data_IF_654128428161
#
_entry.id   IF_654128428161
#
_cell.length_a   1.000
_cell.length_b   1.000
_cell.length_c   1.000
_cell.angle_alpha   90.00
_cell.angle_beta   90.00
_cell.angle_gamma   90.00
#
_symmetry.space_group_name_H-M   'P 1'
#
loop_
_entity.id
_entity.type
_entity.pdbx_description
1 polymer ?
#
# COMPACT_ATOMS: atom_id res chain seq x y z
N UNK A 1 -25.75 -22.34 -36.34
CA UNK A 1 -27.68 -21.08 -36.42
C UNK A 1 -26.92 -20.03 -35.75
N UNK A 2 -27.14 -18.90 -36.96
CA UNK A 2 -26.96 -17.88 -36.75
C UNK A 2 -28.15 -16.97 -36.04
N UNK A 3 -27.93 -15.94 -35.17
CA UNK A 3 -29.00 -14.67 -34.72
C UNK A 3 -28.27 -13.55 -34.58
N UNK A 4 -28.38 -13.12 -35.53
CA UNK A 4 -27.73 -11.19 -35.60
C UNK A 4 -28.41 -10.32 -35.32
N UNK A 5 -28.67 -9.34 -33.98
CA UNK A 5 -29.74 -8.46 -34.12
C UNK A 5 -28.76 -6.79 -33.16
N UNK A 6 -28.38 -6.37 -34.22
CA UNK A 6 -28.88 -4.96 -34.75
C UNK A 6 -29.16 -3.89 -33.45
N UNK A 7 -28.28 -2.75 -33.44
CA UNK A 7 -28.49 -1.38 -33.58
C UNK A 7 -29.79 -0.93 -32.71
N UNK A 8 -28.93 0.64 -31.77
CA UNK A 8 -30.04 1.92 -31.62
C UNK A 8 -28.83 2.61 -31.46
N UNK A 9 -28.18 3.57 -31.96
CA UNK A 9 -27.89 4.87 -32.09
C UNK A 9 -28.97 5.84 -31.26
N UNK A 10 -28.76 6.72 -30.45
CA UNK A 10 -29.20 7.92 -30.18
C UNK A 10 -28.24 9.00 -29.85
N UNK A 11 -28.46 9.63 -30.71
CA UNK A 11 -27.51 10.81 -30.76
C UNK A 11 -28.86 12.27 -30.13
N UNK A 12 -28.09 12.61 -29.21
CA UNK A 12 -29.49 14.13 -29.21
C UNK A 12 -28.71 15.05 -28.12
N UNK A 13 -27.90 16.38 -28.73
CA UNK A 13 -28.70 16.99 -29.19
C UNK A 13 -29.20 18.33 -28.32
N UNK A 14 -27.70 19.29 -28.52
CA UNK A 14 -27.63 20.89 -28.06
C UNK A 14 -29.11 21.46 -27.40
N UNK A 15 -28.92 22.32 -26.65
CA UNK A 15 -29.12 23.40 -26.78
C UNK A 15 -28.58 24.92 -25.48
N UNK A 16 -28.13 25.78 -26.09
CA UNK A 16 -27.57 26.77 -25.15
C UNK A 16 -29.03 27.72 -25.90
N UNK A 17 -28.95 28.67 -24.44
CA UNK A 17 -29.75 29.97 -24.67
C UNK A 17 -28.88 30.76 -24.29
N UNK A 18 -28.63 31.56 -25.26
CA UNK A 18 -27.51 33.19 -25.07
C UNK A 18 -28.98 33.89 -24.79
N UNK A 19 -28.61 34.50 -23.83
CA UNK A 19 -29.62 36.20 -23.29
C UNK A 19 -28.08 37.39 -23.19
N UNK A 20 -28.66 38.12 -23.78
CA UNK A 20 -27.73 39.46 -23.52
C UNK A 20 -28.78 40.40 -22.63
N UNK A 21 -28.33 40.70 -22.05
CA UNK A 21 -28.39 42.75 -22.00
C UNK A 21 -27.32 43.59 -20.43
N UNK A 22 -26.83 44.14 -21.18
CA UNK A 22 -26.27 45.35 -20.50
C UNK A 22 -26.94 46.17 -19.38
N UNK A 23 -26.20 46.69 -18.40
CA UNK A 23 -25.79 47.93 -17.98
C UNK A 23 -25.56 48.51 -16.73
N UNK A 24 -24.95 49.25 -16.98
CA UNK A 24 -24.17 50.66 -16.16
C UNK A 24 -23.39 50.38 -14.52
N UNK A 25 -22.31 50.79 -14.63
CA UNK A 25 -21.25 51.10 -13.54
C UNK A 25 -21.67 52.13 -12.50
N UNK A 26 -21.46 51.95 -11.64
CA UNK A 26 -20.08 52.86 -11.40
C UNK A 26 -18.68 52.57 -10.33
N UNK A 27 -17.46 52.89 -10.80
CA UNK A 27 -16.07 52.52 -9.92
C UNK A 27 -16.44 53.18 -8.76
N UNK A 28 -15.73 51.54 -7.80
CA UNK A 28 -15.11 51.85 -6.71
C UNK A 28 -13.57 51.02 -6.51
N UNK A 29 -12.98 51.98 -6.19
CA UNK A 29 -11.37 51.47 -6.53
C UNK A 29 -11.33 50.40 -5.30
N UNK A 30 -11.24 49.09 -5.74
CA UNK A 30 -10.57 48.35 -5.06
C UNK A 30 -9.11 48.42 -5.14
N UNK A 31 -8.64 48.15 -3.77
CA UNK A 31 -7.08 48.21 -3.31
C UNK A 31 -6.81 46.97 -2.96
N UNK A 32 -5.62 46.83 -4.77
CA UNK A 32 -5.44 45.78 -4.70
C UNK A 32 -4.37 45.42 -3.68
N UNK A 33 -4.58 44.68 -2.29
CA UNK A 33 -3.67 44.09 -1.43
C UNK A 33 -2.88 43.03 -2.08
N UNK A 34 -1.96 43.12 -2.35
CA UNK A 34 -1.15 42.79 -2.94
C UNK A 34 -0.59 41.43 -1.46
N UNK A 35 -1.11 40.19 -1.79
CA UNK A 35 -1.08 39.23 -0.94
C UNK A 35 0.63 38.68 -0.90
N UNK A 36 1.40 38.50 -0.11
CA UNK A 36 2.54 38.55 -0.17
C UNK A 36 2.92 36.69 -0.32
N UNK A 37 3.48 36.37 -0.99
CA UNK A 37 3.77 34.78 -1.51
C UNK A 37 3.92 34.31 -0.31
N UNK A 38 3.21 33.21 0.60
CA UNK A 38 3.96 32.24 1.62
C UNK A 38 5.10 31.71 1.77
N UNK A 39 5.83 32.13 2.04
CA UNK A 39 7.07 31.72 2.49
C UNK A 39 7.29 30.06 2.22
N UNK A 40 7.57 29.57 1.42
CA UNK A 40 7.19 27.63 0.99
C UNK A 40 8.07 27.02 3.00
N UNK A 41 7.70 26.83 4.03
CA UNK A 41 8.41 26.03 4.87
C UNK A 41 9.09 25.16 4.20
N UNK A 42 10.45 25.40 4.04
CA UNK A 42 11.10 24.11 3.72
C UNK A 42 11.23 22.96 4.58
N UNK A 43 10.55 21.85 3.45
CA UNK A 43 10.01 20.47 4.04
C UNK A 43 11.58 20.03 4.77
N UNK A 44 11.29 20.04 5.86
CA UNK A 44 12.37 19.27 6.96
C UNK A 44 12.81 17.91 6.47
N UNK A 45 14.28 18.16 6.08
CA UNK A 45 15.42 17.07 5.60
C UNK A 45 14.40 15.67 6.58
N UNK A 46 14.57 14.56 5.85
CA UNK A 46 13.87 13.47 6.87
C UNK A 46 15.19 12.86 6.99
N UNK A 47 15.59 12.70 8.45
CA UNK A 47 16.49 11.94 9.37
C UNK A 47 16.83 10.89 8.29
N UNK A 48 18.51 10.67 8.27
CA UNK A 48 18.81 9.30 7.31
C UNK A 48 18.00 7.81 8.02
N UNK A 49 17.71 7.52 6.73
CA UNK A 49 17.13 5.75 7.01
C UNK A 49 18.32 5.36 7.82
N UNK A 50 18.01 4.39 8.84
CA UNK A 50 18.71 3.16 9.05
C UNK A 50 19.63 2.61 7.85
N UNK A 51 20.71 1.50 7.77
CA UNK A 51 21.12 1.06 6.20
C UNK A 51 20.16 -0.21 6.46
N UNK A 52 20.21 -0.65 5.21
CA UNK A 52 19.92 -2.07 4.78
C UNK A 52 21.17 -2.84 3.82
N UNK A 53 21.03 -4.12 4.22
CA UNK A 53 21.90 -4.64 3.10
C UNK A 53 22.02 -3.68 1.63
N UNK A 54 23.15 -4.06 1.15
CA UNK A 54 23.31 -3.32 -0.12
C UNK A 54 22.26 -3.84 -1.14
N UNK A 55 21.88 -5.25 -1.83
CA UNK A 55 20.99 -5.84 -2.22
C UNK A 55 19.61 -5.81 -1.89
N UNK A 56 19.45 -5.20 -0.68
CA UNK A 56 17.66 -4.69 -0.13
C UNK A 56 16.93 -4.30 -0.54
N UNK A 57 17.45 -3.42 -1.56
CA UNK A 57 16.53 -2.09 -2.47
C UNK A 57 16.97 -2.45 -3.75
N UNK A 58 17.21 -3.51 -4.32
CA UNK A 58 17.02 -4.21 -5.66
C UNK A 58 15.79 -4.14 -6.48
N UNK A 59 15.38 -3.97 -7.05
CA UNK A 59 13.57 -4.08 -7.92
C UNK A 59 13.94 -5.25 -8.17
N UNK A 60 14.15 -6.46 -7.72
CA UNK A 60 14.32 -7.62 -7.89
C UNK A 60 13.62 -8.67 -6.89
N UNK A 61 12.81 -9.73 -6.99
CA UNK A 61 12.55 -10.41 -6.06
C UNK A 61 13.73 -10.86 -4.78
N UNK A 62 14.62 -11.67 -5.33
CA UNK A 62 15.57 -11.74 -4.36
C UNK A 62 15.73 -10.14 -3.46
N UNK A 63 16.36 -9.08 -3.88
CA UNK A 63 16.22 -7.83 -3.44
C UNK A 63 15.06 -7.55 -2.25
N UNK A 64 13.79 -7.94 -3.15
CA UNK A 64 12.69 -7.46 -1.76
C UNK A 64 12.47 -9.04 -0.95
N UNK A 65 13.01 -10.08 -1.04
CA UNK A 65 13.49 -11.26 -0.16
C UNK A 65 14.26 -10.22 0.90
N UNK A 66 15.60 -10.20 0.54
CA UNK A 66 16.27 -9.89 1.76
C UNK A 66 15.83 -8.77 2.15
N UNK A 67 15.30 -7.55 1.79
CA UNK A 67 14.09 -6.03 2.28
C UNK A 67 13.52 -7.14 3.38
N UNK A 68 12.62 -7.61 2.99
CA UNK A 68 11.52 -8.19 4.05
C UNK A 68 12.42 -8.99 5.34
N UNK A 69 13.48 -9.87 4.90
CA UNK A 69 13.54 -10.46 6.26
C UNK A 69 14.78 -9.31 7.01
N UNK A 70 15.42 -8.10 6.23
CA UNK A 70 15.96 -7.43 7.10
C UNK A 70 14.71 -6.89 8.12
N UNK A 71 13.98 -6.47 7.36
CA UNK A 71 12.98 -4.98 8.37
C UNK A 71 12.14 -6.24 9.24
N UNK A 72 11.73 -7.72 8.92
CA UNK A 72 11.99 -8.84 9.95
C UNK A 72 12.77 -9.14 11.11
N UNK A 73 13.78 -9.06 11.17
CA UNK A 73 14.64 -8.90 12.09
C UNK A 73 15.21 -7.93 12.70
N UNK A 74 14.53 -6.48 13.01
CA UNK A 74 15.06 -5.42 13.33
C UNK A 74 13.87 -4.41 13.46
N UNK A 75 13.03 -4.22 13.78
CA UNK A 75 12.01 -3.53 14.28
C UNK A 75 12.28 -2.20 14.45
N UNK A 76 13.36 -1.52 14.70
CA UNK A 76 13.79 -0.01 13.80
C UNK A 76 13.51 0.49 12.20
N UNK A 77 14.26 -0.85 11.52
CA UNK A 77 14.06 -0.89 10.26
C UNK A 77 12.82 -0.73 10.19
N UNK A 78 12.18 -1.92 10.20
CA UNK A 78 10.92 -1.72 10.27
C UNK A 78 9.99 -0.40 10.28
N UNK A 79 9.95 0.29 11.44
CA UNK A 79 9.59 1.37 11.49
C UNK A 79 10.06 2.64 10.54
N UNK A 80 11.57 2.28 9.91
CA UNK A 80 12.11 3.46 9.19
C UNK A 80 11.68 3.49 7.50
N UNK A 81 11.41 1.78 7.46
CA UNK A 81 10.66 1.47 5.93
C UNK A 81 9.43 1.29 6.00
N UNK A 82 8.37 1.71 6.79
CA UNK A 82 7.22 1.55 6.52
C UNK A 82 6.55 3.40 6.54
N UNK A 83 5.35 3.36 5.43
CA UNK A 83 5.40 4.18 5.20
C UNK A 83 3.96 5.34 7.12
N UNK A 84 4.19 6.30 7.24
CA UNK A 84 3.62 6.66 8.37
C UNK A 84 2.67 6.41 9.15
N UNK A 85 1.81 6.18 7.91
CA UNK A 85 0.61 5.21 8.02
C UNK A 85 0.11 4.45 7.21
N UNK A 86 0.22 3.13 7.46
CA UNK A 86 0.23 1.75 6.55
C UNK A 86 -1.25 1.37 6.22
N UNK A 87 -1.35 1.72 5.14
CA UNK A 87 -3.14 2.22 5.20
C UNK A 87 -3.90 0.51 5.42
N UNK A 88 -4.89 0.15 5.91
CA UNK A 88 -5.82 -1.02 6.42
C UNK A 88 -6.54 -1.31 4.73
N UNK A 89 -6.82 -2.28 4.28
CA UNK A 89 -7.32 -2.57 2.74
C UNK A 89 -8.23 -3.77 2.86
N UNK A 90 -9.20 -3.81 2.09
CA UNK A 90 -9.74 -4.91 2.05
C UNK A 90 -8.75 -5.87 0.95
N UNK A 91 -8.95 -7.37 1.13
CA UNK A 91 -7.43 -8.04 0.47
C UNK A 91 -8.43 -8.22 -0.98
N UNK A 92 -9.72 -8.88 -1.01
CA UNK A 92 -10.91 -8.66 -2.28
C UNK A 92 -11.10 -7.08 -2.90
N UNK A 93 -10.92 -6.35 -2.80
CA UNK A 93 -11.01 -4.95 -3.46
C UNK A 93 -9.99 -3.98 -2.60
N UNK A 94 -8.57 -3.87 -3.06
CA UNK A 94 -7.94 -3.06 -2.28
C UNK A 94 -7.79 -1.49 -2.46
N UNK A 95 -8.98 -1.22 -3.20
CA UNK A 95 -9.51 0.23 -3.17
C UNK A 95 -10.51 0.66 -2.54
N UNK A 96 -10.76 -0.69 -1.46
CA UNK A 96 -11.76 0.00 -0.28
C UNK A 96 -10.89 -0.16 1.23
N UNK A 97 -11.07 0.78 1.70
CA UNK A 97 -11.03 1.16 3.14
C UNK A 97 -10.93 -0.09 3.97
N UNK A 98 -10.62 -0.23 4.65
CA UNK A 98 -11.03 -1.22 6.34
C UNK A 98 -11.04 -0.44 7.42
N UNK A 99 -13.06 -0.61 7.92
CA UNK A 99 -12.70 0.35 9.08
C UNK A 99 -12.57 -0.71 10.43
N UNK A 100 -11.23 -1.05 10.67
CA UNK A 100 -10.90 -1.14 11.98
C UNK A 100 -9.49 -0.62 12.20
N UNK A 101 -9.23 -0.84 13.65
CA UNK A 101 -7.85 -0.04 13.89
C UNK A 101 -6.69 -1.05 13.05
N UNK A 102 -5.57 0.03 12.70
CA UNK A 102 -4.23 -0.97 12.48
C UNK A 102 -3.78 -2.02 13.04
N UNK A 103 -3.57 -2.53 12.76
CA UNK A 103 -2.76 -4.18 13.31
C UNK A 103 -1.41 -3.84 13.69
N UNK A 104 -0.60 -4.24 14.24
CA UNK A 104 0.96 -4.77 14.35
C UNK A 104 1.10 -5.43 13.17
N UNK A 105 2.69 -5.54 13.03
CA UNK A 105 3.05 -6.19 11.38
C UNK A 105 2.97 -7.59 12.15
N UNK A 106 2.74 -8.63 11.61
CA UNK A 106 2.46 -10.23 12.08
C UNK A 106 3.14 -11.29 11.68
N UNK A 107 4.22 -10.79 10.68
CA UNK A 107 5.45 -11.92 10.06
C UNK A 107 6.11 -11.57 11.03
N UNK A 108 7.34 -12.82 11.55
CA UNK A 108 7.98 -13.12 11.85
C UNK A 108 9.45 -14.54 11.41
N UNK A 109 10.39 -14.05 11.88
CA UNK A 109 11.17 -15.47 10.95
C UNK A 109 11.78 -15.99 12.61
N UNK A 110 11.24 -16.95 12.91
CA UNK A 110 11.67 -17.89 13.91
C UNK A 110 12.44 -19.25 13.16
N UNK A 111 13.64 -19.52 13.65
CA UNK A 111 14.72 -20.53 13.16
C UNK A 111 13.83 -20.69 11.59
N UNK A 112 14.69 -19.34 11.22
CA UNK A 112 14.78 -19.55 9.31
C UNK A 112 12.86 -20.37 8.91
N UNK A 113 12.01 -19.78 9.69
CA UNK A 113 10.59 -19.68 9.01
C UNK A 113 10.07 -19.27 9.49
N UNK A 114 9.00 -18.61 8.02
CA UNK A 114 7.89 -17.65 8.67
C UNK A 114 7.30 -18.25 9.42
N UNK A 115 6.82 -17.01 10.49
CA UNK A 115 5.99 -17.41 11.32
C UNK A 115 4.54 -16.13 11.93
N UNK A 116 3.36 -16.02 12.34
CA UNK A 116 2.71 -15.27 12.49
C UNK A 116 2.62 -15.34 13.91
N UNK A 117 2.83 -13.77 13.50
CA UNK A 117 3.48 -13.12 15.13
C UNK A 117 2.23 -13.00 15.84
N UNK A 118 2.19 -13.22 16.96
CA UNK A 118 0.87 -13.43 17.75
C UNK A 118 0.84 -13.25 19.23
N UNK A 119 0.73 -11.77 19.60
CA UNK A 119 1.35 -10.78 21.14
C UNK A 119 0.88 -11.95 22.13
N UNK A 120 1.91 -12.14 22.94
CA UNK A 120 1.52 -12.81 23.97
C UNK A 120 2.07 -14.43 23.62
N UNK A 121 1.87 -15.21 22.69
CA UNK A 121 2.64 -16.66 22.53
C UNK A 121 3.45 -16.27 22.78
N UNK A 122 4.23 -17.93 23.22
CA UNK A 122 5.69 -17.79 22.92
C UNK A 122 5.77 -18.04 21.33
N UNK A 123 7.34 -17.95 21.16
CA UNK A 123 8.00 -17.92 20.12
C UNK A 123 7.86 -19.41 19.16
N UNK A 124 7.93 -20.64 19.89
CA UNK A 124 7.77 -22.20 19.77
C UNK A 124 6.61 -21.99 19.35
N UNK A 125 5.45 -21.50 19.84
CA UNK A 125 3.92 -21.64 20.01
C UNK A 125 3.32 -21.12 18.19
N UNK A 126 4.17 -20.28 17.78
CA UNK A 126 3.76 -19.56 16.81
C UNK A 126 3.10 -19.93 15.92
N UNK A 127 2.03 -20.29 14.92
CA UNK A 127 1.57 -20.64 13.37
C UNK A 127 2.68 -20.11 12.26
N UNK A 128 3.43 -21.52 12.10
CA UNK A 128 3.88 -20.65 10.56
C UNK A 128 2.90 -20.18 9.52
N UNK A 129 3.35 -19.54 8.38
CA UNK A 129 2.63 -19.31 7.35
C UNK A 129 3.14 -19.64 6.19
N UNK A 130 2.32 -20.01 5.15
CA UNK A 130 2.44 -20.09 4.05
C UNK A 130 2.46 -18.48 3.39
N UNK A 131 3.83 -18.19 2.74
CA UNK A 131 4.56 -16.86 2.38
C UNK A 131 4.68 -16.64 0.91
N UNK A 132 4.19 -15.89 0.26
CA UNK A 132 4.19 -15.34 -1.17
C UNK A 132 4.23 -14.64 -1.67
N UNK A 133 5.92 -14.07 -2.48
CA UNK A 133 6.26 -12.93 -2.60
C UNK A 133 5.85 -12.76 -4.32
N UNK A 134 5.33 -11.88 -4.45
CA UNK A 134 4.82 -11.80 -5.76
C UNK A 134 5.02 -10.11 -6.33
N UNK A 135 5.56 -10.03 -7.64
CA UNK A 135 5.53 -8.47 -8.35
C UNK A 135 3.99 -7.90 -7.75
N UNK A 136 3.61 -6.48 -7.90
CA UNK A 136 2.16 -6.04 -8.69
C UNK A 136 2.60 -4.60 -8.88
N UNK A 137 2.30 -4.94 -10.42
CA UNK A 137 2.79 -3.53 -11.06
C UNK A 137 4.32 -3.54 -10.57
N UNK A 138 4.43 -1.73 -10.35
CA UNK A 138 5.50 -1.05 -9.63
C UNK A 138 5.71 -1.75 -7.94
N UNK A 139 5.14 -2.26 -7.56
CA UNK A 139 4.90 -2.85 -6.43
C UNK A 139 5.66 -4.31 -5.87
N UNK A 140 5.82 -4.43 -4.84
CA UNK A 140 5.75 -5.71 -4.46
C UNK A 140 4.60 -6.27 -3.29
N UNK A 141 4.54 -7.50 -3.25
CA UNK A 141 3.19 -7.98 -2.32
C UNK A 141 3.48 -9.37 -1.78
N UNK A 142 3.74 -9.27 -0.17
CA UNK A 142 3.85 -10.26 0.38
C UNK A 142 2.23 -11.12 0.73
N UNK A 143 1.73 -12.11 -0.10
CA UNK A 143 0.55 -12.78 0.64
C UNK A 143 1.09 -13.80 1.77
N UNK A 144 0.38 -13.70 2.92
CA UNK A 144 0.58 -14.91 3.68
C UNK A 144 -0.93 -15.03 4.18
N UNK A 145 -1.00 -16.71 5.07
CA UNK A 145 -1.75 -17.29 5.51
C UNK A 145 -1.32 -18.65 6.44
N UNK A 146 -2.01 -17.83 7.54
CA UNK A 146 -1.36 -19.22 8.76
C UNK A 146 -1.43 -21.05 8.27
N UNK A 147 -0.41 -21.46 8.13
CA UNK A 147 -0.58 -22.61 7.84
C UNK A 147 -0.25 -23.97 8.54
N UNK A 148 -0.43 -25.33 8.63
CA UNK A 148 0.30 -26.43 9.16
C UNK A 148 1.50 -27.02 7.72
N UNK A 149 1.98 -27.43 7.95
CA UNK A 149 2.94 -28.03 7.18
C UNK A 149 3.37 -29.80 7.44
N UNK A 150 3.66 -30.17 6.09
CA UNK A 150 3.99 -31.76 6.53
C UNK A 150 5.65 -31.60 6.88
N UNK A 151 6.04 -32.87 7.31
CA UNK A 151 7.39 -32.96 7.29
C UNK A 151 8.61 -32.26 6.45
N UNK A 152 7.75 -32.46 5.17
CA UNK A 152 8.53 -31.94 3.62
C UNK A 152 8.44 -30.50 3.21
N UNK A 153 8.06 -29.80 4.61
CA UNK A 153 7.42 -28.10 4.00
C UNK A 153 6.98 -28.08 2.94
N UNK A 154 5.60 -28.72 3.03
CA UNK A 154 4.20 -29.09 2.32
C UNK A 154 3.14 -28.72 3.15
N UNK A 155 2.83 -27.24 2.66
CA UNK A 155 1.47 -26.34 2.99
C UNK A 155 0.02 -27.99 2.89
N UNK A 156 -0.05 -28.28 4.35
CA UNK A 156 -1.17 -29.22 3.95
C UNK A 156 -2.63 -28.64 4.53
N UNK A 157 -2.41 -27.64 5.31
CA UNK A 157 -3.89 -27.40 5.84
C UNK A 157 -3.65 -25.66 5.85
N UNK A 158 -4.74 -24.44 5.40
CA UNK A 158 -4.60 -23.00 5.61
C UNK A 158 -5.86 -22.98 6.88
N UNK A 159 -4.77 -22.36 7.84
CA UNK A 159 -5.43 -21.62 9.25
C UNK A 159 -5.94 -20.55 9.12
N UNK A 160 -7.18 -19.86 9.10
CA UNK A 160 -7.97 -18.42 9.00
C UNK A 160 -7.77 -18.19 7.53
N UNK A 161 -8.27 -16.84 7.51
CA UNK A 161 -7.84 -15.78 6.72
C UNK A 161 -7.03 -15.64 5.70
N UNK A 162 -6.28 -15.55 4.64
CA UNK A 162 -5.54 -14.57 4.39
C UNK A 162 -5.29 -13.34 3.86
N UNK A 163 -3.92 -12.88 4.50
CA UNK A 163 -3.81 -11.34 4.35
C UNK A 163 -2.31 -11.30 3.59
N UNK A 164 -1.95 -10.08 3.38
CA UNK A 164 -0.73 -9.53 2.77
C UNK A 164 -0.59 -8.18 2.91
N UNK A 165 0.94 -7.93 2.87
CA UNK A 165 1.51 -6.70 2.87
C UNK A 165 2.09 -6.28 1.45
N UNK A 166 1.18 -4.75 1.33
CA UNK A 166 2.51 -4.33 0.01
C UNK A 166 2.54 -3.27 0.47
N UNK A 167 3.99 -3.55 -0.57
CA UNK A 167 5.28 -2.89 -0.40
C UNK A 167 5.32 -1.81 -1.95
N UNK A 168 5.93 -0.31 -1.92
CA UNK A 168 5.86 0.74 -2.68
C UNK A 168 7.78 0.90 -2.78
N UNK A 169 7.60 1.28 -4.03
CA UNK A 169 9.24 1.60 -4.01
C UNK A 169 9.12 2.93 -4.02
N UNK A 170 9.88 3.57 -2.87
CA UNK A 170 9.58 5.03 -2.71
C UNK A 170 11.36 5.06 -2.36
N UNK A 171 11.82 6.56 -2.79
CA UNK A 171 13.04 6.92 -2.28
C UNK A 171 13.77 5.92 -2.12
N UNK A 172 14.22 5.07 -3.06
CA UNK A 172 15.58 4.15 -3.79
C UNK A 172 15.34 2.66 -3.45
N UNK A 173 13.91 2.72 -2.54
CA UNK A 173 14.14 1.48 -1.60
C UNK A 173 12.55 1.15 -1.71
N UNK A 174 12.37 -0.28 -1.41
CA UNK A 174 10.73 -0.29 -0.76
C UNK A 174 10.23 0.04 0.36
N UNK A 175 8.60 0.42 0.57
CA UNK A 175 8.38 0.86 1.77
C UNK A 175 6.71 0.16 1.72
N UNK A 176 6.91 -0.74 3.40
CA UNK A 176 5.37 -1.11 3.88
C UNK A 176 4.59 0.53 3.84
N UNK A 177 3.27 -0.25 2.58
CA UNK A 177 2.76 0.89 2.80
C UNK A 177 1.11 0.68 2.73
N UNK A 178 0.85 -0.96 2.14
CA UNK A 178 -0.55 -1.08 3.04
C UNK A 178 -0.69 -2.33 3.77
N UNK A 179 -1.60 -2.78 4.40
CA UNK A 179 -2.13 -4.08 5.19
C UNK A 179 -3.60 -4.26 4.49
N UNK A 180 -3.49 -5.96 3.66
CA UNK A 180 -4.75 -6.46 3.17
C UNK A 180 -4.90 -7.29 3.91
N UNK A 181 -6.37 -7.38 4.33
CA UNK A 181 -6.97 -8.04 5.27
C UNK A 181 -8.46 -8.73 4.92
#
# INVERSE_FOLDING_TARGET
MLTAALLALLLQGCKAPASTAAADAPAAAASTAQAAPAAATPAAAAAPRPALPPEACAKTQDGFAAFLEAIMADPALRAAYSAPQVAERDLRDPSKPVDRPAEPFRLVLIDSRWSYDEPGKDPADLARVDLKLKPDGERMRADFVKAEFSADDEVTRTLGAPEAYVFEYTQQCWQLAQHLR
#
